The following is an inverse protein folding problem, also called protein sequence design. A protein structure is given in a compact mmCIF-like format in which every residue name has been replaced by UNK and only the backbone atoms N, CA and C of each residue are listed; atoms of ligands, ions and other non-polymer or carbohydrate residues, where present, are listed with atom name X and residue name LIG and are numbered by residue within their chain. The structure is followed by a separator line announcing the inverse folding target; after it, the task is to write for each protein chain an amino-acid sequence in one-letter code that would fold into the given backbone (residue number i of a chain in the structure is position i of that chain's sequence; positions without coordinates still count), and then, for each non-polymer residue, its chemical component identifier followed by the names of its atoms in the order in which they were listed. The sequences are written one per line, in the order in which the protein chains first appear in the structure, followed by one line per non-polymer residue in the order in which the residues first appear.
data_IF_171473427813
#
_entry.id   IF_171473427813
#
_cell.length_a   1.000
_cell.length_b   1.000
_cell.length_c   1.000
_cell.angle_alpha   90.00
_cell.angle_beta   90.00
_cell.angle_gamma   90.00
#
_symmetry.space_group_name_H-M   'P 1'
#
loop_
_entity.id
_entity.type
_entity.pdbx_description
1 polymer ?
#
# COMPACT_ATOMS: atom_id res chain seq x y z
N UNK A 1 10.94 10.61 -1.64
CA UNK A 1 11.58 10.16 -0.44
C UNK A 1 12.70 9.88 -0.52
N UNK A 2 13.10 10.91 -1.93
CA UNK A 2 14.80 10.83 -1.91
C UNK A 2 15.47 11.42 -1.20
N UNK A 3 14.88 12.55 -0.01
CA UNK A 3 15.57 12.79 1.18
C UNK A 3 15.96 11.62 1.87
N UNK A 4 17.04 10.78 1.99
CA UNK A 4 17.62 9.92 3.12
C UNK A 4 18.36 10.96 4.07
N UNK A 5 17.43 9.79 4.99
CA UNK A 5 17.58 9.87 6.11
C UNK A 5 19.03 10.57 6.45
N UNK A 6 19.23 12.19 6.45
CA UNK A 6 20.78 12.13 7.09
C UNK A 6 20.13 11.96 8.47
N UNK A 7 21.04 11.49 8.80
CA UNK A 7 21.12 11.12 10.44
C UNK A 7 21.76 12.43 10.62
N UNK A 8 20.08 12.85 11.87
CA UNK A 8 20.45 14.47 12.01
C UNK A 8 21.46 13.61 13.42
N UNK A 9 22.74 13.79 13.68
CA UNK A 9 23.58 14.02 14.91
C UNK A 9 22.88 14.74 16.20
N UNK A 10 22.44 14.25 16.44
CA UNK A 10 21.68 14.74 17.73
C UNK A 10 22.81 15.44 18.65
N UNK A 11 23.68 17.04 18.13
CA UNK A 11 24.19 17.77 19.45
C UNK A 11 23.95 17.57 20.52
N UNK A 12 23.74 16.68 21.09
CA UNK A 12 23.54 16.65 22.76
C UNK A 12 25.15 17.22 23.39
N UNK A 13 24.68 18.44 23.43
CA UNK A 13 25.69 19.06 24.35
C UNK A 13 26.27 18.58 25.58
N UNK A 14 27.14 17.90 25.96
CA UNK A 14 27.11 17.61 27.92
C UNK A 14 28.40 18.27 27.53
N UNK A 15 28.26 18.91 28.40
CA UNK A 15 29.54 19.92 28.88
C UNK A 15 30.16 18.78 30.02
N UNK A 16 31.01 18.27 30.13
CA UNK A 16 31.97 18.89 31.20
C UNK A 16 33.26 17.61 31.15
N UNK A 17 34.72 17.99 30.94
CA UNK A 17 35.81 17.67 31.47
C UNK A 17 35.87 16.13 31.63
N UNK A 18 36.29 15.71 30.89
CA UNK A 18 38.08 15.33 30.97
C UNK A 18 38.92 14.75 30.12
N UNK A 19 40.32 15.77 29.87
CA UNK A 19 41.39 15.95 28.82
C UNK A 19 42.04 14.84 28.92
N UNK A 20 41.92 13.75 27.86
CA UNK A 20 42.59 12.89 27.19
C UNK A 20 43.26 12.63 25.43
N UNK A 21 44.77 13.18 25.22
CA UNK A 21 45.11 13.76 24.02
C UNK A 21 44.71 12.55 22.92
N UNK A 22 44.33 12.68 22.24
CA UNK A 22 44.62 12.85 20.75
C UNK A 22 45.23 11.19 20.36
N UNK A 23 44.79 10.86 19.43
CA UNK A 23 44.10 9.92 18.49
C UNK A 23 43.70 10.39 17.35
N UNK A 24 44.66 10.65 16.35
CA UNK A 24 44.06 11.20 15.12
C UNK A 24 42.87 9.99 14.19
N UNK A 25 41.39 10.45 14.26
CA UNK A 25 40.43 10.02 13.70
C UNK A 25 40.58 10.44 12.16
N UNK A 26 41.05 9.97 11.43
CA UNK A 26 40.71 10.45 10.04
C UNK A 26 39.11 11.06 9.95
N UNK A 27 38.65 11.81 9.64
CA UNK A 27 37.58 12.61 9.43
C UNK A 27 37.07 11.65 7.83
N UNK A 28 36.49 11.45 7.92
CA UNK A 28 35.97 10.51 6.38
C UNK A 28 35.42 11.67 5.67
N UNK A 29 35.79 11.73 4.40
CA UNK A 29 36.16 12.65 3.53
C UNK A 29 34.55 13.55 2.92
N UNK A 30 34.12 14.60 3.45
CA UNK A 30 32.96 15.09 3.02
C UNK A 30 32.18 14.23 1.96
N UNK A 31 31.12 13.80 1.92
CA UNK A 31 30.40 13.53 1.01
C UNK A 31 30.15 13.76 -0.11
N UNK A 32 31.13 13.86 -1.28
CA UNK A 32 31.27 14.35 -2.30
C UNK A 32 29.65 14.86 -2.80
N UNK A 33 29.37 16.02 -3.25
CA UNK A 33 27.89 16.47 -3.44
C UNK A 33 27.19 15.66 -4.85
N UNK A 34 26.55 14.54 -4.79
CA UNK A 34 26.76 13.27 -6.17
C UNK A 34 26.06 14.38 -7.38
N UNK A 35 26.38 14.69 -8.47
CA UNK A 35 26.22 15.16 -9.40
C UNK A 35 24.59 15.16 -10.13
N UNK A 36 23.97 16.23 -9.88
CA UNK A 36 22.53 16.38 -10.95
C UNK A 36 22.18 14.68 -11.87
N UNK A 37 21.11 14.77 -11.67
CA UNK A 37 21.12 13.48 -12.99
C UNK A 37 20.95 14.34 -14.15
N UNK A 38 21.62 13.40 -15.21
CA UNK A 38 21.31 14.07 -16.75
C UNK A 38 19.85 14.09 -16.66
N UNK A 39 19.66 14.70 -18.05
CA UNK A 39 18.29 15.27 -18.38
C UNK A 39 18.25 14.06 -19.07
N UNK A 40 19.03 13.79 -20.04
CA UNK A 40 18.57 12.32 -20.82
C UNK A 40 18.42 11.05 -20.06
N UNK A 41 18.59 11.31 -18.72
CA UNK A 41 18.43 10.09 -18.23
C UNK A 41 16.97 9.91 -17.39
N UNK A 42 16.41 11.79 -17.04
CA UNK A 42 15.07 11.37 -16.70
C UNK A 42 14.66 11.01 -17.58
N UNK A 43 14.34 11.69 -18.99
CA UNK A 43 13.74 10.70 -19.92
C UNK A 43 13.46 9.07 -20.29
N UNK A 44 14.51 8.70 -20.14
CA UNK A 44 14.63 7.38 -20.59
C UNK A 44 14.04 6.76 -19.20
N UNK A 45 14.05 6.64 -18.23
CA UNK A 45 13.58 6.27 -16.79
C UNK A 45 11.74 6.49 -16.79
N UNK A 46 11.47 8.26 -17.30
CA UNK A 46 9.98 8.03 -17.10
C UNK A 46 9.32 7.88 -18.73
N UNK A 47 9.91 7.57 -19.14
CA UNK A 47 9.41 6.61 -20.97
C UNK A 47 9.27 5.17 -20.07
N UNK A 48 10.64 4.59 -19.87
CA UNK A 48 10.32 2.84 -19.06
C UNK A 48 9.42 2.69 -17.93
N UNK A 49 9.23 4.08 -17.23
CA UNK A 49 8.26 3.85 -16.23
C UNK A 49 6.87 3.77 -16.33
N UNK A 50 6.44 4.91 -17.87
CA UNK A 50 5.36 4.84 -18.28
C UNK A 50 5.12 3.95 -19.30
N UNK A 51 5.89 2.67 -19.71
CA UNK A 51 6.03 1.95 -20.63
C UNK A 51 5.57 1.32 -19.42
N UNK A 52 5.89 0.54 -18.53
CA UNK A 52 5.84 -0.33 -17.22
C UNK A 52 4.29 -0.14 -16.41
N UNK A 53 4.22 1.14 -16.63
CA UNK A 53 2.70 1.44 -16.10
C UNK A 53 1.09 1.63 -17.37
N UNK A 54 1.71 1.42 -18.43
CA UNK A 54 0.86 1.03 -19.71
C UNK A 54 0.02 0.11 -19.88
N UNK A 55 1.47 -1.35 -19.71
CA UNK A 55 1.09 -2.94 -19.33
C UNK A 55 0.72 -3.04 -17.90
N UNK A 56 1.09 -2.74 -17.40
CA UNK A 56 -0.10 -2.79 -15.95
C UNK A 56 -1.68 -2.43 -15.95
N UNK A 57 -1.75 -1.27 -16.54
CA UNK A 57 -3.48 -0.75 -16.75
C UNK A 57 -3.80 -1.67 -17.93
N UNK A 58 -2.73 -2.02 -18.90
CA UNK A 58 -3.60 -3.03 -19.71
C UNK A 58 -4.31 -4.23 -19.59
N UNK A 59 -3.09 -4.75 -18.47
CA UNK A 59 -3.56 -6.03 -17.54
C UNK A 59 -4.69 -5.96 -16.39
N UNK A 60 -4.94 -4.57 -15.90
CA UNK A 60 -5.90 -4.67 -15.10
C UNK A 60 -6.90 -2.96 -14.48
N UNK A 61 -7.06 -3.03 -15.65
CA UNK A 61 -7.89 -1.72 -15.24
C UNK A 61 -9.37 -1.72 -15.89
N UNK A 62 -10.07 -1.01 -14.27
CA UNK A 62 -11.46 -1.45 -14.79
C UNK A 62 -11.93 -0.04 -14.08
N UNK A 63 -13.17 0.38 -14.51
CA UNK A 63 -14.05 1.33 -13.79
C UNK A 63 -14.47 0.54 -12.32
N UNK A 64 -14.27 1.41 -10.85
CA UNK A 64 -15.08 0.91 -9.91
C UNK A 64 -16.12 0.31 -9.64
N UNK A 65 -15.87 -1.34 -9.05
CA UNK A 65 -17.51 -1.76 -9.12
C UNK A 65 -18.05 -0.76 -8.27
N UNK A 66 -19.84 -1.60 -8.40
CA UNK A 66 -20.77 -0.74 -7.50
C UNK A 66 -20.35 -0.64 -5.99
N UNK A 67 -19.56 -2.19 -5.75
CA UNK A 67 -19.38 -2.56 -4.23
C UNK A 67 -18.34 -1.40 -3.80
N UNK A 68 -17.01 -1.48 -4.61
CA UNK A 68 -16.06 -0.85 -3.94
C UNK A 68 -16.95 1.56 -3.74
N UNK A 69 -18.03 1.80 -4.50
CA UNK A 69 -18.56 2.83 -4.55
C UNK A 69 -19.59 2.66 -3.32
N UNK A 70 -19.82 1.74 -3.60
CA UNK A 70 -21.17 1.55 -2.00
C UNK A 70 -20.26 2.04 -0.57
N UNK A 71 -19.16 1.30 -0.24
CA UNK A 71 -19.09 1.40 0.73
C UNK A 71 -18.06 3.23 0.67
N UNK A 72 -17.40 3.96 -0.46
CA UNK A 72 -17.40 5.34 -0.43
C UNK A 72 -18.47 5.72 -0.08
N UNK A 73 -19.27 5.32 0.10
CA UNK A 73 -20.43 6.38 0.72
C UNK A 73 -20.99 6.39 1.77
N UNK A 74 -19.80 5.14 2.60
CA UNK A 74 -20.55 4.85 4.03
C UNK A 74 -19.80 6.50 5.03
N UNK A 75 -20.30 7.03 5.97
CA UNK A 75 -20.26 8.02 6.71
C UNK A 75 -20.60 8.45 8.35
N UNK A 76 -19.72 8.87 8.66
CA UNK A 76 -20.32 9.01 10.28
C UNK A 76 -21.39 9.88 10.49
N UNK A 77 -21.44 10.89 9.63
CA UNK A 77 -22.78 11.11 9.68
C UNK A 77 -24.18 10.54 9.65
N UNK A 78 -24.03 9.21 8.95
CA UNK A 78 -24.90 8.41 9.13
C UNK A 78 -24.88 7.38 9.85
N UNK A 79 -24.08 7.30 10.50
CA UNK A 79 -24.09 6.93 11.87
C UNK A 79 -23.05 5.28 12.06
N UNK A 80 -22.14 5.22 10.76
CA UNK A 80 -21.26 4.39 10.22
C UNK A 80 -19.99 4.63 11.23
N UNK A 81 -19.18 3.56 12.12
CA UNK A 81 -18.12 3.35 12.97
C UNK A 81 -16.66 3.18 12.44
N UNK A 82 -17.19 2.33 11.41
CA UNK A 82 -15.97 1.65 10.55
C UNK A 82 -15.81 2.17 8.70
N UNK A 83 -14.83 2.16 8.51
CA UNK A 83 -14.81 2.63 7.14
C UNK A 83 -15.38 4.14 6.45
N UNK A 84 -15.45 5.30 7.92
CA UNK A 84 -16.12 6.13 7.68
C UNK A 84 -15.15 7.22 6.83
N UNK A 85 -14.30 7.71 6.73
CA UNK A 85 -13.65 8.56 6.93
C UNK A 85 -13.66 8.93 5.50
N UNK A 86 -13.93 8.14 4.11
CA UNK A 86 -13.99 8.41 2.80
C UNK A 86 -15.06 9.07 2.71
N UNK A 87 -15.77 8.30 3.06
CA UNK A 87 -17.39 8.87 2.55
C UNK A 87 -17.81 10.00 3.71
N UNK A 88 -17.31 9.79 4.73
CA UNK A 88 -17.58 11.60 5.83
C UNK A 88 -17.00 12.79 4.71
N UNK A 89 -15.89 12.43 4.44
CA UNK A 89 -15.60 13.28 3.84
C UNK A 89 -15.54 13.78 2.25
N UNK A 90 -16.84 13.40 1.58
CA UNK A 90 -17.33 12.68 0.02
C UNK A 90 -18.82 13.16 0.80
N UNK A 91 -19.43 13.25 1.36
CA UNK A 91 -20.71 12.96 2.07
C UNK A 91 -21.48 14.21 1.24
N UNK A 92 -20.85 15.90 1.52
CA UNK A 92 -21.21 17.40 1.00
C UNK A 92 -20.87 16.88 -0.33
N UNK A 93 -20.24 16.04 -1.14
CA UNK A 93 -20.40 16.41 -2.46
C UNK A 93 -21.21 15.53 -3.07
N UNK A 94 -21.28 14.80 -2.47
CA UNK A 94 -21.97 13.51 -2.82
C UNK A 94 -23.28 13.86 -2.72
N UNK A 95 -24.29 14.38 -1.58
CA UNK A 95 -25.54 15.02 -1.22
C UNK A 95 -25.28 15.88 -2.23
N UNK A 96 -24.77 17.44 -2.49
CA UNK A 96 -24.76 18.33 -3.64
C UNK A 96 -25.20 17.62 -4.89
N UNK A 97 -24.19 16.52 -5.47
CA UNK A 97 -24.27 15.77 -6.31
C UNK A 97 -25.53 14.80 -6.69
N UNK A 98 -26.52 14.40 -6.14
CA UNK A 98 -27.30 13.48 -5.89
C UNK A 98 -26.57 11.86 -5.79
N UNK A 99 -25.76 11.64 -5.17
CA UNK A 99 -24.84 10.30 -5.27
C UNK A 99 -24.57 9.78 -6.63
N UNK A 100 -24.23 10.61 -7.41
CA UNK A 100 -23.52 10.19 -9.13
C UNK A 100 -22.40 8.91 -8.96
N UNK A 101 -22.61 8.30 -9.39
CA UNK A 101 -21.68 7.04 -9.24
C UNK A 101 -20.60 7.91 -10.11
N UNK A 102 -20.49 8.46 -11.03
CA UNK A 102 -19.16 8.68 -11.49
C UNK A 102 -18.44 9.75 -11.10
N UNK A 103 -18.88 10.67 -9.71
CA UNK A 103 -18.28 11.63 -9.05
C UNK A 103 -17.09 10.29 -8.05
N UNK A 104 -17.64 9.39 -7.61
CA UNK A 104 -17.02 8.17 -6.76
C UNK A 104 -15.85 7.42 -7.93
N UNK A 105 -16.19 7.13 -9.01
CA UNK A 105 -15.43 6.74 -9.95
C UNK A 105 -14.34 7.48 -10.58
N UNK A 106 -14.73 9.01 -10.11
CA UNK A 106 -13.86 10.50 -10.49
C UNK A 106 -12.64 10.10 -9.35
N UNK A 107 -13.22 10.59 -8.16
CA UNK A 107 -12.51 10.27 -6.99
C UNK A 107 -11.25 8.97 -6.77
N UNK A 108 -12.01 7.62 -7.24
CA UNK A 108 -10.78 6.51 -7.03
C UNK A 108 -9.99 6.66 -8.13
N UNK A 109 -10.31 7.18 -9.71
CA UNK A 109 -9.06 7.37 -10.36
C UNK A 109 -8.21 8.60 -10.26
N UNK A 110 -8.60 9.63 -9.39
CA UNK A 110 -7.84 10.57 -8.94
C UNK A 110 -6.87 9.86 -7.35
N UNK A 111 -7.72 9.04 -6.97
CA UNK A 111 -6.35 8.39 -5.95
C UNK A 111 -5.53 7.48 -6.46
N UNK A 112 -5.64 6.56 -7.49
CA UNK A 112 -4.51 5.91 -8.51
C UNK A 112 -4.11 6.71 -9.23
N UNK A 113 -4.38 7.70 -9.68
CA UNK A 113 -3.31 8.77 -10.00
C UNK A 113 -2.48 9.28 -9.07
N UNK A 114 -2.59 10.00 -7.94
CA UNK A 114 -1.34 10.21 -7.00
C UNK A 114 -0.59 9.11 -6.51
N UNK A 115 -1.30 7.83 -6.34
CA UNK A 115 -0.31 6.84 -5.90
C UNK A 115 1.09 6.58 -7.57
N UNK A 116 0.38 6.85 -8.80
CA UNK A 116 1.41 6.43 -9.40
C UNK A 116 1.92 7.44 -9.80
N UNK A 117 1.63 8.71 -9.66
CA UNK A 117 2.17 10.06 -9.58
C UNK A 117 3.97 9.71 -8.04
N UNK A 118 3.19 9.61 -7.19
CA UNK A 118 4.24 8.59 -6.43
C UNK A 118 5.31 8.35 -6.73
N UNK A 119 4.82 6.73 -7.65
CA UNK A 119 5.30 5.69 -7.77
C UNK A 119 6.43 5.70 -9.15
N UNK A 120 6.13 6.74 -9.91
CA UNK A 120 6.67 6.98 -11.28
C UNK A 120 7.64 8.17 -10.40
N UNK A 121 7.80 8.89 -10.02
CA UNK A 121 8.33 10.32 -9.32
C UNK A 121 9.45 9.19 -8.63
N UNK A 122 9.30 8.38 -7.76
CA UNK A 122 10.42 7.84 -7.25
C UNK A 122 11.21 6.80 -7.81
N UNK A 123 10.50 6.40 -9.39
CA UNK A 123 11.39 5.86 -10.24
C UNK A 123 12.24 6.31 -11.03
N UNK A 124 11.87 7.63 -11.11
CA UNK A 124 12.79 8.93 -12.18
C UNK A 124 13.51 9.48 -10.87
N UNK A 125 13.66 9.53 -9.89
CA UNK A 125 14.04 10.48 -8.87
C UNK A 125 15.43 9.67 -8.21
N UNK A 126 15.19 8.65 -7.88
CA UNK A 126 15.90 7.71 -7.14
C UNK A 126 17.49 7.73 -8.17
N UNK A 127 18.64 7.41 -6.97
CA UNK A 127 19.47 7.42 -7.82
C UNK A 127 20.07 5.88 -7.40
N UNK A 128 19.25 5.24 -7.06
CA UNK A 128 19.68 3.67 -6.63
C UNK A 128 18.83 2.57 -7.83
N UNK A 129 20.12 1.99 -8.25
CA UNK A 129 19.38 1.21 -9.71
C UNK A 129 18.36 -0.22 -9.19
N UNK A 130 18.69 -0.45 -7.66
CA UNK A 130 18.11 -1.83 -7.36
C UNK A 130 16.55 -0.87 -6.68
N UNK A 131 16.87 0.47 -6.78
CA UNK A 131 15.35 0.85 -6.22
C UNK A 131 14.18 1.03 -7.01
N UNK A 132 14.98 1.49 -8.32
CA UNK A 132 14.40 1.59 -9.65
C UNK A 132 14.02 0.20 -10.12
N UNK A 133 14.69 -0.44 -10.49
CA UNK A 133 13.98 -2.13 -10.76
C UNK A 133 13.13 -2.46 -9.95
N UNK A 134 13.41 -2.15 -8.79
CA UNK A 134 12.18 -2.70 -7.74
C UNK A 134 10.73 -2.41 -8.34
N UNK A 135 10.27 -0.70 -8.47
CA UNK A 135 9.47 -0.21 -9.11
C UNK A 135 9.02 -0.61 -10.48
N UNK A 136 9.79 -1.15 -11.29
CA UNK A 136 10.01 -1.01 -12.59
C UNK A 136 9.25 -2.78 -12.29
N UNK A 137 10.09 -3.82 -11.74
CA UNK A 137 9.19 -4.90 -11.61
C UNK A 137 8.01 -5.10 -10.99
N UNK A 138 7.28 -3.96 -9.81
CA UNK A 138 6.30 -4.02 -9.26
C UNK A 138 4.80 -3.92 -10.46
N UNK A 139 5.41 -2.97 -11.52
CA UNK A 139 4.23 -2.51 -12.22
C UNK A 139 4.17 -4.02 -13.52
N UNK A 140 5.56 -4.46 -13.83
CA UNK A 140 5.73 -5.76 -14.75
C UNK A 140 4.76 -6.90 -14.37
N UNK A 141 4.91 -7.08 -12.71
CA UNK A 141 4.99 -8.33 -11.99
C UNK A 141 2.71 -8.32 -11.91
N UNK A 142 2.29 -9.80 -11.87
CA UNK A 142 0.71 -9.68 -11.43
C UNK A 142 -0.02 -8.43 -10.37
N UNK A 143 1.01 -7.60 -9.43
CA UNK A 143 0.78 -7.02 -8.66
C UNK A 143 0.53 -5.64 -9.40
N UNK A 144 1.02 -5.43 -10.43
CA UNK A 144 0.94 -4.05 -11.57
C UNK A 144 -0.75 -4.47 -11.79
N UNK A 145 -0.81 -4.41 -12.71
CA UNK A 145 -2.39 -5.41 -13.05
C UNK A 145 -3.33 -4.96 -11.91
N UNK A 146 -3.06 -5.94 -10.90
CA UNK A 146 -3.88 -5.75 -9.31
C UNK A 146 -4.33 -4.49 -8.96
N UNK A 147 -3.00 -4.07 -9.10
CA UNK A 147 -3.15 -2.14 -8.46
C UNK A 147 -4.38 -1.53 -9.49
N UNK A 148 -3.92 -1.84 -10.58
CA UNK A 148 -5.33 -1.20 -11.29
C UNK A 148 -6.66 -1.51 -11.94
N UNK A 149 -6.61 -2.93 -11.10
CA UNK A 149 -7.69 -3.91 -10.30
C UNK A 149 -8.87 -2.77 -9.31
N UNK A 150 -7.75 -2.73 -8.77
CA UNK A 150 -8.28 -1.86 -6.84
C UNK A 150 -8.70 -0.49 -7.00
N UNK A 151 -9.09 0.09 -8.21
CA UNK A 151 -9.80 1.16 -8.38
C UNK A 151 -10.94 1.52 -8.06
N UNK A 152 -11.20 2.48 -6.40
CA UNK A 152 -11.84 2.12 -5.78
C UNK A 152 -12.04 1.87 -4.71
N UNK A 153 -11.09 0.79 -4.21
CA UNK A 153 -10.72 0.14 -3.27
C UNK A 153 -9.90 0.75 -1.99
N UNK A 154 -9.81 0.90 -1.01
CA UNK A 154 -9.70 1.88 0.07
C UNK A 154 -7.76 1.26 0.34
N UNK A 155 -7.11 0.29 -0.29
CA UNK A 155 -6.15 0.36 0.09
C UNK A 155 -5.18 1.24 -0.75
N UNK A 156 -6.07 1.43 -2.11
CA UNK A 156 -5.06 2.67 -2.32
C UNK A 156 -4.82 4.09 -1.73
N UNK A 157 -5.97 4.06 -1.08
CA UNK A 157 -5.82 5.57 0.11
C UNK A 157 -5.01 5.62 1.17
N UNK A 158 -5.08 3.86 1.57
CA UNK A 158 -3.97 3.53 2.76
C UNK A 158 -2.31 3.73 2.57
N UNK A 159 -1.86 3.45 1.13
CA UNK A 159 -0.73 3.53 0.57
C UNK A 159 -0.25 4.69 0.51
N UNK A 160 -1.52 5.80 0.12
CA UNK A 160 -0.80 6.92 -0.32
C UNK A 160 -0.98 7.49 1.43
N UNK A 161 -1.18 7.60 2.25
CA UNK A 161 -1.54 8.01 3.54
C UNK A 161 0.09 7.40 4.18
N UNK A 162 0.28 6.02 3.98
CA UNK A 162 1.46 5.54 4.56
C UNK A 162 2.90 6.31 3.71
N UNK A 163 2.13 6.60 1.98
CA UNK A 163 3.91 7.11 1.40
C UNK A 163 3.71 8.74 1.61
N UNK A 164 3.08 9.77 2.34
CA UNK A 164 2.74 10.44 2.86
C UNK A 164 3.15 10.56 4.16
N UNK A 165 3.26 10.15 5.27
CA UNK A 165 3.32 10.00 6.57
C UNK A 165 5.06 9.70 6.30
N UNK A 166 5.54 8.71 5.88
CA UNK A 166 7.11 8.45 5.30
C UNK A 166 7.50 9.40 4.92
N UNK A 167 6.95 10.48 4.24
CA UNK A 167 7.56 11.95 3.29
C UNK A 167 7.73 12.39 4.83
N UNK A 168 6.60 12.66 5.65
CA UNK A 168 6.67 13.46 6.55
C UNK A 168 7.90 13.24 7.86
N UNK A 169 8.24 11.81 7.67
CA UNK A 169 8.98 10.92 8.53
C UNK A 169 10.55 11.24 8.24
N UNK A 170 10.89 11.11 7.09
CA UNK A 170 11.88 11.69 6.44
C UNK A 170 12.11 13.45 6.65
N UNK A 171 11.50 13.65 7.30
CA UNK A 171 11.76 15.42 7.09
C UNK A 171 11.76 15.76 9.12
N UNK A 172 11.71 14.35 9.74
CA UNK A 172 11.56 14.81 11.25
C UNK A 172 10.05 14.86 11.56
N UNK A 173 9.47 15.14 10.65
CA UNK A 173 8.20 15.45 11.51
C UNK A 173 6.85 14.18 11.55
N UNK A 174 7.31 13.78 12.74
CA UNK A 174 6.91 12.37 13.11
C UNK A 174 5.54 12.07 13.76
N UNK A 175 4.94 13.78 14.08
CA UNK A 175 3.87 13.92 14.65
C UNK A 175 2.84 13.71 13.69
N UNK A 176 2.70 14.50 12.56
CA UNK A 176 1.81 14.55 11.45
C UNK A 176 2.05 13.16 10.67
N UNK A 177 2.63 12.83 10.53
CA UNK A 177 3.09 11.39 10.20
C UNK A 177 2.63 10.14 10.69
N UNK A 178 2.27 10.11 12.32
CA UNK A 178 1.58 9.72 13.23
C UNK A 178 0.31 9.98 13.14
N UNK A 179 -0.22 10.84 12.66
CA UNK A 179 -1.57 11.32 12.72
C UNK A 179 -2.26 10.37 11.28
N UNK A 180 -1.39 10.49 10.18
CA UNK A 180 -1.58 10.05 8.74
C UNK A 180 -2.03 8.21 8.94
N UNK A 181 -1.55 7.96 9.73
CA UNK A 181 -1.62 6.49 10.46
C UNK A 181 -3.17 6.49 11.39
N UNK A 182 -3.26 7.10 11.95
CA UNK A 182 -4.76 7.53 12.18
C UNK A 182 -5.59 7.45 12.09
N UNK A 183 -5.54 8.59 10.47
CA UNK A 183 -6.45 8.59 9.54
C UNK A 183 -6.84 7.46 8.77
N UNK A 184 -5.44 6.83 8.18
CA UNK A 184 -5.60 5.26 7.62
C UNK A 184 -6.62 4.22 8.57
N UNK A 185 -6.34 4.56 9.89
CA UNK A 185 -7.34 3.39 10.70
C UNK A 185 -8.91 3.71 10.33
N UNK A 186 -9.33 4.99 10.24
CA UNK A 186 -10.44 6.09 9.73
C UNK A 186 -10.91 5.49 8.65
N UNK A 187 -10.09 4.95 7.64
CA UNK A 187 -10.11 4.88 6.05
C UNK A 187 -10.55 3.57 6.09
N UNK A 188 -9.89 2.39 6.75
CA UNK A 188 -9.88 1.08 6.98
C UNK A 188 -9.18 0.40 8.07
N UNK A 189 -9.77 -0.44 8.66
CA UNK A 189 -9.33 -1.40 9.66
C UNK A 189 -7.64 -2.28 9.44
N UNK A 190 -8.01 -2.85 8.03
CA UNK A 190 -6.72 -3.74 7.84
C UNK A 190 -5.38 -2.61 7.71
N UNK A 191 -5.35 -1.42 8.10
CA UNK A 191 -4.36 -1.00 8.20
C UNK A 191 -3.40 -1.62 9.25
N UNK A 192 -3.92 -1.74 10.53
CA UNK A 192 -3.34 -2.39 11.48
C UNK A 192 -2.45 -3.79 10.92
N UNK A 193 -2.95 -4.56 9.40
CA UNK A 193 -2.44 -5.76 9.48
C UNK A 193 -1.50 -5.20 7.87
N UNK A 194 -1.37 -3.90 7.39
CA UNK A 194 -0.45 -3.39 5.92
C UNK A 194 0.00 -2.33 6.31
N UNK A 195 -0.45 -1.66 6.31
CA UNK A 195 0.25 -0.29 6.36
C UNK A 195 1.26 0.24 7.60
N UNK A 196 0.23 -0.32 8.77
CA UNK A 196 0.99 0.05 9.97
C UNK A 196 2.47 -0.02 10.56
N UNK A 197 2.06 -1.64 10.20
CA UNK A 197 3.48 -2.41 10.37
C UNK A 197 4.72 -1.68 9.40
N UNK A 198 4.62 -1.49 8.63
CA UNK A 198 5.68 -1.04 7.49
C UNK A 198 6.02 0.46 8.02
N UNK A 199 4.97 1.40 8.60
CA UNK A 199 5.17 2.76 9.07
C UNK A 199 5.93 2.40 10.21
N UNK A 200 5.74 1.49 11.34
CA UNK A 200 6.40 1.01 12.65
C UNK A 200 7.74 0.51 12.27
N UNK A 201 7.87 0.00 11.29
CA UNK A 201 9.53 -0.50 10.69
C UNK A 201 9.70 0.70 10.00
N UNK A 202 9.68 1.49 9.62
CA UNK A 202 10.00 2.68 9.27
C UNK A 202 10.69 3.93 10.46
N UNK A 203 9.48 4.25 11.36
CA UNK A 203 9.58 4.56 12.89
C UNK A 203 11.11 4.28 13.61
N UNK A 204 11.19 2.55 14.07
CA UNK A 204 12.00 2.14 14.19
C UNK A 204 13.47 2.72 13.97
N UNK A 205 13.70 2.61 12.49
CA UNK A 205 14.73 3.17 11.57
C UNK A 205 14.91 3.89 11.94
N UNK A 206 14.49 5.52 12.55
CA UNK A 206 14.40 6.72 11.91
C UNK A 206 14.39 7.70 13.21
N UNK A 207 13.75 7.27 14.29
CA UNK A 207 13.13 7.22 15.50
C UNK A 207 13.83 6.31 16.83
N UNK A 208 14.25 6.84 17.71
CA UNK A 208 14.69 5.84 19.16
C UNK A 208 13.30 5.02 19.57
N UNK A 209 13.91 3.91 20.08
CA UNK A 209 12.63 2.89 20.52
C UNK A 209 11.37 3.71 21.01
N UNK A 210 11.71 4.36 22.29
CA UNK A 210 10.36 5.02 22.43
C UNK A 210 9.38 6.01 21.86
N UNK A 211 10.18 6.62 20.88
CA UNK A 211 9.40 7.61 19.78
C UNK A 211 8.70 6.67 18.90
N UNK A 212 9.58 5.98 17.90
CA UNK A 212 9.00 4.54 17.74
C UNK A 212 7.61 4.49 18.25
N UNK A 213 7.35 3.74 19.31
CA UNK A 213 6.13 3.57 20.01
C UNK A 213 5.40 4.45 20.09
N UNK A 214 5.64 5.70 20.50
CA UNK A 214 4.81 7.02 20.68
C UNK A 214 4.29 7.27 19.48
N UNK A 215 5.17 7.09 18.52
CA UNK A 215 4.23 7.33 16.99
C UNK A 215 3.24 6.52 16.76
N UNK A 216 3.31 4.83 17.19
CA UNK A 216 2.36 4.03 16.58
C UNK A 216 1.22 4.09 17.62
N UNK A 217 1.09 4.23 18.99
CA UNK A 217 -0.01 3.91 19.65
C UNK A 217 -1.22 4.60 19.24
N UNK A 218 -1.06 5.78 18.83
CA UNK A 218 -2.39 6.74 18.63
C UNK A 218 -3.34 5.18 17.80
N UNK A 219 -2.53 5.40 16.45
CA UNK A 219 -3.39 4.46 15.11
C UNK A 219 -3.71 3.14 15.75
N UNK A 220 -3.09 2.36 16.72
CA UNK A 220 -3.38 1.12 17.47
C UNK A 220 -4.21 1.83 18.75
N UNK A 221 -4.53 2.40 19.12
CA UNK A 221 -5.17 2.93 19.88
C UNK A 221 -7.18 3.32 19.03
N UNK A 222 -6.60 3.99 18.19
CA UNK A 222 -7.71 4.41 17.03
C UNK A 222 -8.72 3.16 16.83
N UNK A 223 -7.49 1.96 16.40
CA UNK A 223 -7.83 0.84 15.36
C UNK A 223 -8.63 0.20 16.81
N UNK A 224 -8.51 0.02 18.22
CA UNK A 224 -8.75 -0.78 19.07
C UNK A 224 -10.46 -0.15 19.63
N UNK A 225 -10.50 1.10 19.38
CA UNK A 225 -11.37 1.73 19.21
C UNK A 225 -12.76 1.42 18.47
N UNK A 226 -12.41 1.57 17.23
CA UNK A 226 -13.00 1.19 15.92
C UNK A 226 -13.46 -0.48 16.29
N UNK A 227 -12.51 -1.05 16.35
CA UNK A 227 -13.16 -2.89 16.48
C UNK A 227 -13.81 -2.91 17.83
N UNK A 228 -14.06 -2.14 18.55
CA UNK A 228 -14.72 -2.52 20.26
C UNK A 228 -15.86 -1.62 20.01
N UNK A 229 -16.00 -0.80 18.85
CA UNK A 229 -17.32 0.11 18.58
C UNK A 229 -18.35 -0.73 17.34
N UNK A 230 -19.77 -0.83 17.76
CA UNK A 230 -20.71 -1.48 16.93
C UNK A 230 -20.33 -0.79 15.50
N UNK A 231 -20.16 -1.49 14.25
CA UNK A 231 -20.07 -0.74 13.14
C UNK A 231 -20.89 -0.06 12.36
N UNK A 232 -21.97 -0.14 12.85
CA UNK A 232 -22.68 0.98 12.51
C UNK A 232 -24.33 1.34 13.53
N UNK A 233 -24.80 2.27 13.52
CA UNK A 233 -25.92 2.03 14.54
C UNK A 233 -26.95 1.47 13.85
N UNK A 234 -28.19 1.11 14.70
CA UNK A 234 -29.60 0.34 13.98
C UNK A 234 -30.34 0.79 12.86
N UNK A 235 -30.47 0.30 11.88
CA UNK A 235 -31.03 0.49 10.63
C UNK A 235 -30.39 1.41 9.71
N UNK A 236 -29.10 2.05 10.05
CA UNK A 236 -28.65 2.74 9.42
C UNK A 236 -27.97 2.21 8.19
N UNK A 237 -27.65 0.83 7.75
CA UNK A 237 -27.15 0.11 6.39
C UNK A 237 -28.73 0.28 5.65
N UNK A 238 -29.77 0.04 6.03
CA UNK A 238 -31.03 -0.23 5.46
C UNK A 238 -31.19 1.41 4.78
N UNK A 239 -31.04 2.66 5.70
CA UNK A 239 -31.84 3.90 5.51
C UNK A 239 -30.67 4.23 4.10
N UNK A 240 -28.74 4.41 4.40
CA UNK A 240 -28.25 4.27 3.56
C UNK A 240 -28.48 3.65 1.89
N UNK A 241 -28.83 2.08 2.20
CA UNK A 241 -29.69 1.38 1.00
C UNK A 241 -30.36 2.44 0.18
N UNK A 242 -31.89 2.62 0.99
CA UNK A 242 -33.11 3.59 0.44
C UNK A 242 -32.44 4.68 -0.57
N UNK A 243 -31.60 5.74 0.45
CA UNK A 243 -31.04 6.88 -0.41
C UNK A 243 -30.20 6.80 -1.44
N UNK A 244 -29.49 5.71 -1.79
CA UNK A 244 -28.35 5.32 -2.65
C UNK A 244 -29.19 4.93 -4.00
N UNK A 245 -30.60 3.74 -3.42
CA UNK A 245 -31.72 3.52 -4.31
C UNK A 245 -32.11 4.50 -5.09
N UNK A 246 -33.02 5.57 -4.37
CA UNK A 246 -32.96 6.45 -4.52
C UNK A 246 -32.99 7.81 -5.74
N UNK A 247 -31.45 7.24 -5.46
CA UNK A 247 -30.34 8.57 -6.72
C UNK A 247 -29.94 7.34 -7.44
N UNK A 248 -30.75 6.09 -8.00
CA UNK A 248 -30.31 5.79 -9.11
C UNK A 248 -28.64 4.74 -9.17
N UNK A 249 -28.01 4.98 -7.92
CA UNK A 249 -26.93 4.61 -7.90
C UNK A 249 -26.69 3.28 -7.37
N UNK A 250 -25.43 2.48 -8.07
CA UNK A 250 -25.75 1.04 -8.38
C UNK A 250 -24.93 0.55 -7.18
N UNK A 251 -25.99 0.54 -6.19
CA UNK A 251 -25.64 0.07 -4.75
C UNK A 251 -25.61 -1.00 -4.52
N UNK A 252 -24.53 -2.30 -3.51
CA UNK A 252 -24.24 -3.25 -3.41
C UNK A 252 -24.67 -3.67 -2.14
N UNK A 253 -25.99 -4.47 -1.86
CA UNK A 253 -26.85 -4.88 -0.64
C UNK A 253 -25.20 -5.82 0.08
N UNK A 254 -24.76 -6.24 -0.49
CA UNK A 254 -23.79 -7.23 0.10
C UNK A 254 -22.49 -6.41 0.82
N UNK A 255 -22.03 -5.45 0.25
CA UNK A 255 -21.25 -4.53 1.02
C UNK A 255 -21.46 -3.74 1.96
N UNK A 256 -23.04 -3.59 2.14
CA UNK A 256 -23.59 -2.89 3.55
C UNK A 256 -23.97 -4.15 4.72
N UNK A 257 -23.74 -5.56 4.13
CA UNK A 257 -24.06 -6.40 4.99
C UNK A 257 -22.93 -6.05 5.53
N UNK A 258 -21.68 -6.01 5.37
CA UNK A 258 -20.44 -6.03 5.99
C UNK A 258 -20.58 -5.47 7.44
N UNK A 259 -21.82 -4.17 7.60
CA UNK A 259 -21.76 -3.41 8.89
C UNK A 259 -22.74 -4.22 9.85
N UNK A 260 -23.59 -5.16 9.01
CA UNK A 260 -24.55 -6.05 9.94
C UNK A 260 -24.20 -7.10 10.56
N UNK A 261 -23.21 -8.05 9.85
CA UNK A 261 -22.27 -8.80 10.41
C UNK A 261 -21.75 -9.16 11.35
N UNK A 262 -21.59 -9.85 12.22
CA UNK A 262 -20.96 -10.52 13.10
C UNK A 262 -19.69 -11.34 12.20
N UNK A 263 -18.32 -11.52 13.49
CA UNK A 263 -17.05 -12.30 12.49
C UNK A 263 -17.18 -13.34 12.65
N UNK A 264 -17.82 -13.79 13.27
CA UNK A 264 -19.44 -15.62 13.56
C UNK A 264 -19.60 -15.74 11.69
N UNK A 265 -20.64 -14.91 11.72
CA UNK A 265 -21.13 -14.66 10.53
C UNK A 265 -20.34 -14.77 9.49
N UNK A 266 -19.48 -13.60 9.29
CA UNK A 266 -18.15 -13.44 8.29
C UNK A 266 -17.07 -15.15 8.27
N UNK A 267 -16.98 -14.99 9.45
CA UNK A 267 -16.40 -16.98 9.11
C UNK A 267 -16.96 -17.73 8.78
N UNK A 268 -18.26 -17.77 8.76
CA UNK A 268 -19.03 -18.71 8.10
C UNK A 268 -18.80 -18.96 6.27
N UNK A 269 -18.61 -17.96 5.67
CA UNK A 269 -18.86 -17.35 4.15
C UNK A 269 -17.57 -17.82 3.54
N UNK A 270 -16.21 -18.95 4.45
CA UNK A 270 -15.22 -18.57 3.75
C UNK A 270 -14.35 -19.92 4.90
N UNK A 271 -13.59 -20.54 4.33
CA UNK A 271 -12.25 -21.28 5.17
C UNK A 271 -11.26 -20.98 5.53
N UNK A 272 -11.31 -20.38 7.18
CA UNK A 272 -9.91 -19.68 7.27
C UNK A 272 -8.78 -20.43 6.29
N UNK A 273 -9.20 -22.08 6.96
CA UNK A 273 -7.49 -22.73 6.75
C UNK A 273 -7.64 -22.32 4.92
N UNK A 274 -8.56 -22.93 4.52
CA UNK A 274 -8.39 -22.59 2.78
C UNK A 274 -7.56 -21.58 2.26
N UNK A 275 -7.94 -20.17 3.11
CA UNK A 275 -7.47 -19.25 2.57
C UNK A 275 -6.17 -18.72 2.94
N UNK A 276 -5.40 -19.05 4.54
CA UNK A 276 -4.32 -19.38 5.12
C UNK A 276 -3.26 -20.41 4.51
N UNK A 277 -3.85 -21.89 3.79
CA UNK A 277 -2.89 -22.51 3.19
C UNK A 277 -2.61 -21.94 1.53
N UNK A 278 -3.63 -21.17 1.09
CA UNK A 278 -3.43 -20.36 -0.51
C UNK A 278 -2.34 -19.68 -0.40
N UNK A 279 -2.01 -18.74 1.19
CA UNK A 279 -0.78 -17.31 1.53
C UNK A 279 0.54 -18.33 1.55
N UNK A 280 0.08 -19.42 2.20
CA UNK A 280 1.27 -19.85 2.60
C UNK A 280 2.37 -19.76 1.81
N UNK A 281 2.75 -20.66 0.61
CA UNK A 281 3.37 -20.56 -0.65
C UNK A 281 4.08 -18.84 -0.53
N UNK A 282 3.22 -18.18 -0.55
CA UNK A 282 3.82 -17.10 -0.78
C UNK A 282 4.41 -16.23 0.70
N UNK A 283 3.70 -17.05 1.52
CA UNK A 283 4.27 -16.32 3.18
C UNK A 283 5.89 -16.69 3.23
N UNK A 284 5.90 -18.46 2.97
CA UNK A 284 7.35 -18.83 3.10
C UNK A 284 8.14 -18.24 2.03
N UNK A 285 7.86 -17.73 0.85
CA UNK A 285 8.65 -17.54 -0.16
C UNK A 285 9.08 -15.98 0.34
N UNK A 286 8.24 -15.10 0.71
CA UNK A 286 8.91 -13.86 1.29
C UNK A 286 9.23 -13.93 2.29
N UNK A 287 9.12 -15.00 3.49
CA UNK A 287 9.81 -15.05 4.66
C UNK A 287 11.94 -15.62 4.09
N UNK A 288 11.97 -16.40 3.46
CA UNK A 288 13.08 -16.97 2.94
C UNK A 288 13.82 -15.89 2.10
N UNK A 289 13.27 -15.17 1.12
CA UNK A 289 13.71 -14.56 0.71
C UNK A 289 14.27 -12.88 1.73
N UNK A 290 13.34 -12.85 2.19
CA UNK A 290 14.16 -11.53 3.13
C UNK A 290 15.05 -12.13 4.02
N UNK A 291 14.88 -13.14 5.09
CA UNK A 291 16.26 -13.85 5.30
C UNK A 291 17.39 -13.99 4.78
N UNK A 292 17.58 -14.89 3.61
CA UNK A 292 18.61 -14.63 2.25
C UNK A 292 19.55 -13.68 2.43
N UNK A 293 18.18 -12.87 1.96
CA UNK A 293 18.66 -11.22 1.54
C UNK A 293 19.32 -10.57 3.05
N UNK A 294 18.79 -10.49 4.03
CA UNK A 294 19.54 -10.16 5.22
C UNK A 294 20.61 -11.11 6.03
N UNK A 295 20.76 -11.98 5.85
CA UNK A 295 22.01 -12.85 5.94
C UNK A 295 22.80 -12.45 4.87
N UNK A 296 22.95 -12.32 3.79
CA UNK A 296 23.69 -11.71 2.83
C UNK A 296 24.46 -10.62 3.02
N UNK A 297 23.84 -9.56 4.20
CA UNK A 297 24.40 -8.31 4.47
C UNK A 297 24.91 -8.47 6.04
N UNK A 298 25.30 -7.07 6.45
CA UNK A 298 25.16 -6.97 7.99
C UNK A 298 24.47 -6.18 8.51
N UNK A 299 23.63 -6.60 9.02
CA UNK A 299 21.93 -5.87 9.34
C UNK A 299 21.37 -6.34 10.87
N UNK A 300 21.17 -5.28 11.97
CA UNK A 300 21.37 -5.52 13.24
C UNK A 300 20.17 -6.75 13.22
N UNK A 301 20.07 -7.73 13.98
CA UNK A 301 18.97 -8.34 14.16
C UNK A 301 17.43 -7.99 14.22
N UNK A 302 17.43 -7.22 15.82
CA UNK A 302 16.11 -6.53 15.72
C UNK A 302 15.10 -6.09 14.35
N UNK A 303 15.85 -5.28 13.72
CA UNK A 303 15.10 -5.34 12.45
C UNK A 303 14.45 -5.58 11.36
N UNK A 304 15.19 -7.03 11.56
CA UNK A 304 15.48 -8.04 10.78
C UNK A 304 13.74 -8.95 10.50
N UNK A 305 13.69 -9.25 12.02
CA UNK A 305 12.57 -9.65 12.53
C UNK A 305 11.66 -8.82 12.21
N UNK A 306 11.04 -7.45 12.92
CA UNK A 306 9.96 -6.32 12.56
C UNK A 306 9.99 -6.54 11.45
N UNK A 307 10.91 -6.08 9.64
CA UNK A 307 10.89 -6.07 8.83
C UNK A 307 10.11 -7.52 8.32
N UNK A 308 10.49 -8.67 8.37
CA UNK A 308 9.73 -9.93 8.36
C UNK A 308 8.07 -9.78 8.42
N UNK A 309 8.20 -9.05 9.94
CA UNK A 309 6.66 -9.85 10.48
C UNK A 309 5.94 -8.33 9.99
N UNK A 310 6.66 -7.07 9.57
CA UNK A 310 5.71 -6.12 8.92
C UNK A 310 5.47 -6.40 7.33
N UNK A 311 6.39 -7.34 6.62
CA UNK A 311 6.52 -8.10 5.41
C UNK A 311 5.27 -9.22 5.39
N UNK A 312 5.26 -10.08 5.91
CA UNK A 312 4.03 -10.93 6.44
C UNK A 312 2.66 -10.43 7.15
N UNK A 313 2.76 -9.59 7.80
CA UNK A 313 1.75 -9.11 8.06
C UNK A 313 -0.15 -9.11 7.62
N UNK A 314 0.20 -8.81 6.57
CA UNK A 314 -1.16 -8.87 5.67
C UNK A 314 -1.40 -10.88 5.61
N UNK A 315 -0.78 -11.66 5.89
CA UNK A 315 -1.26 -13.19 5.71
C UNK A 315 -2.25 -12.96 6.89
N UNK A 316 -2.18 -12.17 8.23
CA UNK A 316 -3.11 -12.51 9.69
C UNK A 316 -4.53 -12.09 8.51
N UNK A 317 -5.28 -11.11 7.92
CA UNK A 317 -6.15 -10.70 7.64
C UNK A 317 -7.15 -12.43 6.52
N UNK A 318 -6.39 -13.75 6.70
CA UNK A 318 -7.18 -14.90 6.62
C UNK A 318 -7.98 -14.99 7.76
N UNK A 319 -7.75 -14.17 9.17
CA UNK A 319 -8.95 -14.50 9.78
C UNK A 319 -9.58 -13.36 10.29
N UNK A 320 -9.31 -12.28 9.05
CA UNK A 320 -10.61 -11.14 8.97
C UNK A 320 -11.65 -10.84 8.06
N UNK A 321 -11.20 -11.47 7.13
CA UNK A 321 -11.85 -11.89 5.64
C UNK A 321 -11.74 -12.89 4.58
N UNK A 322 -12.41 -12.96 3.84
CA UNK A 322 -12.38 -14.15 2.44
C UNK A 322 -11.63 -13.92 1.57
N UNK A 323 -11.06 -12.73 1.13
CA UNK A 323 -10.72 -12.36 0.00
C UNK A 323 -9.26 -12.33 -0.15
N UNK A 324 -8.71 -14.14 -0.31
CA UNK A 324 -7.53 -14.72 -0.28
C UNK A 324 -6.65 -13.86 -1.51
N UNK A 325 -7.15 -13.34 -2.41
CA UNK A 325 -5.96 -12.98 -3.86
C UNK A 325 -5.78 -11.47 -3.05
N UNK A 326 -6.48 -10.51 -2.55
CA UNK A 326 -6.18 -9.31 -2.22
C UNK A 326 -5.05 -9.34 -0.66
N UNK A 327 -4.90 -10.42 -0.24
CA UNK A 327 -4.26 -11.02 0.81
C UNK A 327 -2.79 -11.22 0.49
N UNK A 328 -3.65 -11.95 -0.88
CA UNK A 328 -1.86 -12.24 -1.77
C UNK A 328 -1.05 -11.24 -2.26
N UNK A 329 -2.07 -10.13 -2.73
CA UNK A 329 -1.79 -9.04 -3.35
C UNK A 329 -0.82 -8.10 -2.21
N UNK A 330 -1.18 -7.88 -1.15
CA UNK A 330 -0.92 -6.91 0.14
C UNK A 330 0.45 -7.36 0.68
N UNK A 331 0.27 -9.02 0.79
CA UNK A 331 1.72 -9.67 0.95
C UNK A 331 2.69 -9.20 0.44
N UNK A 332 2.91 -9.25 -0.53
CA UNK A 332 3.69 -8.74 -2.10
C UNK A 332 3.80 -7.71 -2.08
N UNK A 333 2.90 -6.41 -1.60
CA UNK A 333 2.86 -5.32 -1.30
C UNK A 333 3.57 -4.55 -0.63
N UNK A 334 3.83 -5.03 0.16
CA UNK A 334 4.33 -4.77 1.75
C UNK A 334 5.67 -5.49 2.05
N UNK A 335 6.21 -6.71 0.71
CA UNK A 335 7.50 -7.18 1.00
C UNK A 335 8.27 -6.12 -0.03
N UNK A 336 7.74 -5.40 -1.05
CA UNK A 336 8.04 -4.60 -1.71
C UNK A 336 8.84 -3.50 -1.40
N UNK A 337 7.58 -3.15 -0.56
CA UNK A 337 7.98 -1.90 0.85
C UNK A 337 9.07 -1.91 1.69
N UNK A 338 9.37 -2.58 1.78
CA UNK A 338 10.95 -4.20 3.03
C UNK A 338 11.71 -3.55 2.23
N UNK A 339 12.03 -4.28 0.93
CA UNK A 339 12.57 -4.43 0.15
C UNK A 339 13.16 -3.10 -0.38
N UNK A 340 12.05 -1.69 -0.45
CA UNK A 340 12.73 -0.53 -0.95
C UNK A 340 13.21 0.16 0.22
N UNK A 341 12.66 0.04 1.53
CA UNK A 341 13.73 0.51 2.69
C UNK A 341 14.87 -0.53 2.45
N UNK A 342 15.12 -1.05 2.63
CA UNK A 342 16.18 -2.13 2.72
C UNK A 342 17.11 -1.63 1.42
N UNK A 343 16.81 -1.10 0.23
CA UNK A 343 18.08 -0.82 -0.96
C UNK A 343 18.23 0.49 -0.07
N UNK A 344 17.48 1.14 0.19
CA UNK A 344 18.20 2.77 0.62
C UNK A 344 19.34 2.08 1.91
N UNK A 345 19.30 1.50 2.74
CA UNK A 345 20.08 1.41 3.52
C UNK A 345 21.67 1.04 3.17
N UNK A 346 21.58 0.19 1.97
CA UNK A 346 23.20 -0.30 1.19
C UNK A 346 23.94 0.53 -0.14
N UNK A 347 23.35 1.60 0.33
CA UNK A 347 23.34 3.17 -0.92
C UNK A 347 24.41 2.78 -2.57
N UNK A 348 24.70 1.92 -2.27
CA UNK A 348 25.74 1.79 -3.32
C UNK A 348 26.53 0.07 -3.47
N UNK A 349 26.63 -0.88 -2.66
CA UNK A 349 26.57 -2.02 -2.70
C UNK A 349 25.62 -3.36 -2.65
N UNK A 350 25.00 -3.56 -3.23
CA UNK A 350 23.78 -4.14 -3.27
C UNK A 350 24.76 -5.93 -3.77
N UNK A 351 25.46 -6.81 -3.00
CA UNK A 351 25.90 -7.92 -2.93
C UNK A 351 25.09 -8.49 -4.56
N UNK A 352 26.07 -9.16 -5.05
CA UNK A 352 25.54 -10.25 -6.52
C UNK A 352 24.34 -10.95 -5.31
N UNK A 353 24.40 -11.61 -4.99
CA UNK A 353 23.93 -12.95 -4.04
C UNK A 353 22.64 -12.28 -3.88
N UNK A 354 22.54 -10.97 -2.96
CA UNK A 354 21.35 -10.13 -2.43
C UNK A 354 20.23 -9.85 -3.75
N UNK A 355 21.31 -9.55 -4.74
CA UNK A 355 20.24 -8.88 -6.07
C UNK A 355 19.81 -10.30 -6.87
N UNK A 356 20.44 -11.39 -6.83
CA UNK A 356 19.87 -12.46 -7.24
C UNK A 356 18.95 -13.26 -6.39
N UNK A 357 18.70 -13.11 -4.94
CA UNK A 357 17.41 -13.49 -3.96
C UNK A 357 15.96 -12.86 -4.53
N UNK A 358 16.32 -11.63 -4.65
CA UNK A 358 15.59 -10.78 -5.10
C UNK A 358 14.56 -11.44 -6.42
N UNK A 359 15.88 -11.20 -7.21
CA UNK A 359 15.31 -11.40 -8.77
C UNK A 359 14.58 -12.61 -8.87
N UNK A 360 15.20 -13.97 -8.27
CA UNK A 360 14.69 -15.25 -7.78
C UNK A 360 12.98 -15.06 -7.27
N UNK A 361 12.84 -14.78 -6.36
CA UNK A 361 11.95 -14.26 -5.53
C UNK A 361 10.67 -13.19 -6.33
N UNK A 362 11.31 -12.68 -7.04
CA UNK A 362 10.54 -12.07 -7.94
C UNK A 362 9.88 -12.57 -9.18
N UNK A 363 10.54 -13.14 -9.63
CA UNK A 363 10.47 -14.37 -10.67
C UNK A 363 9.21 -15.19 -10.08
N UNK A 364 9.53 -16.16 -8.78
CA UNK A 364 8.61 -16.89 -8.40
C UNK A 364 7.51 -16.63 -7.68
N UNK A 365 7.30 -15.07 -7.83
CA UNK A 365 5.47 -14.65 -7.68
C UNK A 365 4.99 -14.01 -8.68
N UNK A 366 6.03 -14.21 -9.97
CA UNK A 366 4.77 -14.46 -10.97
C UNK A 366 4.28 -15.70 -11.30
N UNK A 367 5.31 -16.34 -10.74
CA UNK A 367 3.91 -17.82 -10.84
C UNK A 367 2.76 -17.99 -9.86
N UNK A 368 2.76 -17.00 -8.98
CA UNK A 368 1.55 -16.99 -8.43
C UNK A 368 0.16 -16.36 -8.99
N UNK A 369 -0.70 -17.23 -9.31
CA UNK A 369 -2.21 -16.81 -9.94
C UNK A 369 -3.27 -15.83 -9.04
N UNK A 370 -2.68 -14.57 -8.98
CA UNK A 370 -3.23 -13.31 -8.46
C UNK A 370 -4.72 -13.71 -9.44
N UNK A 371 -5.51 -14.31 -9.55
CA UNK A 371 -6.90 -13.58 -9.80
C UNK A 371 -7.42 -12.59 -9.48
N UNK A 372 -8.07 -11.52 -9.96
CA UNK A 372 -8.67 -10.54 -9.63
C UNK A 372 -9.92 -10.56 -8.60
N UNK A 373 -10.59 -9.79 -8.00
CA UNK A 373 -11.57 -9.26 -7.01
C UNK A 373 -12.70 -9.85 -7.91
N UNK A 374 -14.02 -10.31 -7.78
CA UNK A 374 -15.32 -11.24 -8.40
C UNK A 374 -14.60 -11.64 -9.46
N UNK A 375 -13.74 -12.62 -9.39
CA UNK A 375 -13.83 -14.35 -10.52
C UNK A 375 -12.91 -13.02 -11.47
N UNK A 376 -12.55 -12.08 -11.47
CA UNK A 376 -11.77 -11.42 -12.89
C UNK A 376 -10.39 -12.29 -12.92
N UNK A 377 -9.65 -12.00 -14.13
CA UNK A 377 -8.38 -12.16 -14.39
C UNK A 377 -7.46 -11.50 -15.08
N UNK A 378 -6.21 -11.34 -14.84
CA UNK A 378 -5.34 -10.63 -15.67
C UNK A 378 -5.73 -10.54 -17.84
N UNK A 379 -5.78 -9.59 -17.95
CA UNK A 379 -5.81 -9.84 -19.60
C UNK A 379 -4.47 -9.99 -20.13
N UNK A 380 -4.72 -11.26 -20.72
CA UNK A 380 -3.22 -11.94 -21.47
C UNK A 380 -2.97 -11.08 -22.80
N UNK A 381 -1.36 -10.82 -22.63
CA UNK A 381 -0.66 -10.33 -23.24
C UNK A 381 -0.23 -10.71 -24.73
N UNK A 382 -1.65 -10.72 -25.48
CA UNK A 382 -2.07 -11.76 -26.57
C UNK A 382 -2.25 -10.28 -27.93
N UNK A 383 -1.98 -10.84 -28.65
CA UNK A 383 -2.66 -10.05 -29.92
C UNK A 383 -3.83 -9.70 -30.00
N UNK A 384 -4.90 -11.03 -29.58
CA UNK A 384 -6.15 -11.03 -29.82
C UNK A 384 -6.51 -10.66 -28.42
N UNK A 385 -5.86 -10.77 -26.89
CA UNK A 385 -6.64 -9.86 -25.97
C UNK A 385 -6.54 -8.22 -26.18
N UNK A 386 -5.34 -8.10 -26.68
CA UNK A 386 -5.42 -6.39 -26.83
C UNK A 386 -6.85 -5.92 -27.80
N UNK A 387 -6.55 -6.78 -29.11
CA UNK A 387 -7.52 -6.64 -29.62
C UNK A 387 -9.44 -6.35 -29.01
N UNK A 388 -9.93 -7.28 -28.38
CA UNK A 388 -10.68 -7.23 -27.79
C UNK A 388 -10.96 -6.48 -26.58
N UNK A 389 -9.53 -5.88 -26.22
CA UNK A 389 -10.04 -4.63 -24.86
C UNK A 389 -9.97 -3.29 -25.64
N UNK A 390 -9.56 -3.19 -26.62
CA UNK A 390 -9.40 -2.39 -27.98
C UNK A 390 -10.97 -1.95 -28.38
N UNK A 391 -11.93 -3.27 -28.68
CA UNK A 391 -13.25 -3.28 -29.32
C UNK A 391 -14.16 -2.56 -27.68
N UNK A 392 -13.93 -3.70 -26.54
CA UNK A 392 -14.76 -3.09 -25.55
C UNK A 392 -14.28 -1.80 -25.01
N UNK A 393 -13.56 -1.25 -24.93
CA UNK A 393 -13.39 0.55 -24.90
C UNK A 393 -13.51 1.21 -25.99
N UNK A 394 -13.60 0.88 -26.82
CA UNK A 394 -14.20 1.60 -28.25
C UNK A 394 -15.66 1.44 -28.27
N UNK A 395 -16.29 0.81 -28.19
CA UNK A 395 -17.60 0.47 -27.87
C UNK A 395 -18.37 1.75 -26.62
N UNK A 396 -18.14 1.85 -26.43
CA UNK A 396 -18.38 2.74 -25.04
C UNK A 396 -18.80 1.72 -23.88
N UNK A 397 -19.00 0.44 -24.24
CA UNK A 397 -19.32 -0.30 -22.77
C UNK A 397 -18.39 -0.26 -21.58
N UNK A 398 -16.93 0.02 -21.83
CA UNK A 398 -16.11 0.55 -20.45
C UNK A 398 -17.06 1.16 -19.66
N UNK A 399 -17.46 1.95 -19.99
CA UNK A 399 -18.09 3.10 -19.09
C UNK A 399 -19.05 2.66 -18.72
N UNK A 400 -19.90 2.16 -19.58
CA UNK A 400 -21.62 1.92 -19.46
C UNK A 400 -22.04 0.44 -18.84
N UNK A 401 -21.45 -0.73 -18.73
CA UNK A 401 -21.02 -1.32 -17.92
C UNK A 401 -20.02 -1.86 -17.28
N UNK A 402 -19.68 -1.44 -15.83
CA UNK A 402 -18.96 -1.70 -15.11
C UNK A 402 -19.36 -3.32 -14.89
N UNK A 403 -18.71 -4.57 -15.60
CA UNK A 403 -18.90 -5.81 -15.59
C UNK A 403 -18.65 -5.71 -14.12
N UNK A 404 -19.83 -6.71 -13.01
CA UNK A 404 -20.15 -6.88 -11.89
C UNK A 404 -19.09 -8.07 -11.57
#
# INVERSE_FOLDING_TARGET
MSLVLRRTRSATSDDETTATQSGGRDAAPPAEAAAPLGRRHIWTMTAAALACVLVAAYTGIRMPNGWSATLQSVSFQEGFHRRFLVGTLMDPIADASGYRYRMYALLSFLILAGLLAVLVYQAVVTRLPARRFLILAFFLLPTGGYLFHEVGYFDQVLYLLLFGALWMLGRGWWIPASLMMVLAMCVHEITALTVLPLFFVACLRTLPLSRAFVAAVPACATGLLILTAKPTSSGTSLALQRKLEEAHFPVRPDALELFSRTQEDSWKMYSQKEVFLYLLPIVILIAVALLLFARAGDRPAKLLVMSVLAALAPAMATFAGWDRERWAFLLIVNFFVILWFWFGDYQVALKSVQFGVVVVALLLIVHVPLTYFDGFAPRPLTGQGIGDFYEYVTSGDFFDKPRL
#
